data_IF_076861503536
#
_entry.id   IF_076861503536
#
_cell.length_a   1.000
_cell.length_b   1.000
_cell.length_c   1.000
_cell.angle_alpha   90.00
_cell.angle_beta   90.00
_cell.angle_gamma   90.00
#
_symmetry.space_group_name_H-M   'P 1'
#
loop_
_entity.id
_entity.type
_entity.pdbx_description
1 polymer ?
#
# COMPACT_ATOMS: atom_id res chain seq x y z
N UNK A 1 8.42 -8.55 0.51
CA UNK A 1 7.01 -7.92 0.16
C UNK A 1 7.84 -7.23 -1.11
N UNK A 2 7.69 -7.43 -2.43
CA UNK A 2 8.19 -6.60 -3.53
C UNK A 2 7.05 -5.71 -4.22
N UNK A 3 7.61 -4.23 -3.64
CA UNK A 3 6.59 -3.58 -4.36
C UNK A 3 7.23 -3.17 -5.88
N UNK A 4 6.76 -2.42 -6.44
CA UNK A 4 7.30 -2.12 -7.62
C UNK A 4 5.93 -0.73 -8.26
N UNK A 5 7.13 0.06 -9.08
CA UNK A 5 6.17 1.43 -9.63
C UNK A 5 6.66 1.66 -10.69
N UNK A 6 5.84 1.88 -11.79
CA UNK A 6 5.98 2.10 -13.05
C UNK A 6 6.15 3.37 -13.55
N UNK A 7 6.21 4.78 -12.40
CA UNK A 7 6.41 5.77 -12.42
C UNK A 7 7.64 6.30 -11.96
N UNK A 8 8.78 6.60 -12.63
CA UNK A 8 9.68 6.99 -12.64
C UNK A 8 10.19 8.45 -11.80
N UNK A 9 9.21 9.29 -12.30
CA UNK A 9 9.58 10.43 -11.60
C UNK A 9 9.47 10.85 -10.35
N UNK A 10 10.72 11.66 -10.07
CA UNK A 10 11.43 11.50 -8.65
C UNK A 10 10.58 12.60 -8.01
N UNK A 11 9.92 13.44 -8.93
CA UNK A 11 8.85 14.42 -7.58
C UNK A 11 7.86 13.26 -6.99
N UNK A 12 6.71 12.28 -7.76
CA UNK A 12 6.03 11.73 -7.44
C UNK A 12 6.59 10.91 -6.63
N UNK A 13 7.80 10.38 -6.42
CA UNK A 13 8.43 9.79 -5.21
C UNK A 13 8.43 10.35 -4.00
N UNK A 14 8.94 12.05 -4.19
CA UNK A 14 9.29 12.37 -2.93
C UNK A 14 7.80 12.86 -2.14
N UNK A 15 7.26 12.98 -3.28
CA UNK A 15 6.18 13.58 -2.54
C UNK A 15 4.95 12.68 -2.00
N UNK A 16 4.72 11.52 -2.43
CA UNK A 16 3.64 10.54 -2.27
C UNK A 16 4.25 8.76 -1.63
N UNK A 17 5.17 8.94 -1.86
CA UNK A 17 6.34 7.45 -1.36
C UNK A 17 7.08 7.75 -0.27
N UNK A 18 8.23 8.46 -0.76
CA UNK A 18 9.25 8.91 0.44
C UNK A 18 8.90 9.22 1.94
N UNK A 19 9.28 8.18 2.76
CA UNK A 19 9.02 8.31 4.31
C UNK A 19 7.61 8.30 4.35
N UNK A 20 7.13 7.59 2.98
CA UNK A 20 5.76 7.28 3.88
C UNK A 20 5.65 5.59 4.27
N UNK A 21 4.69 5.26 5.14
CA UNK A 21 4.19 4.44 6.01
C UNK A 21 3.68 3.20 5.45
N UNK A 22 3.95 1.78 5.48
CA UNK A 22 3.01 0.11 4.38
C UNK A 22 2.90 -0.65 5.88
N UNK A 23 1.80 -1.11 5.82
CA UNK A 23 1.28 -1.85 6.95
C UNK A 23 1.25 -3.52 5.88
N UNK A 24 1.56 -4.61 6.52
CA UNK A 24 1.48 -6.36 5.27
C UNK A 24 0.55 -6.63 6.27
N UNK A 25 0.36 -7.87 4.99
CA UNK A 25 -0.98 -8.52 6.25
C UNK A 25 -0.62 -9.06 7.44
N UNK A 26 0.44 -9.03 8.14
CA UNK A 26 0.77 -9.30 9.58
C UNK A 26 0.86 -8.75 10.34
N UNK A 27 0.32 -7.00 10.01
CA UNK A 27 0.31 -5.64 10.83
C UNK A 27 1.33 -5.32 10.63
N UNK A 28 2.61 -5.89 10.48
CA UNK A 28 4.19 -5.29 9.99
C UNK A 28 4.10 -3.83 9.73
N UNK A 29 4.71 -2.67 10.17
CA UNK A 29 4.94 -1.71 9.50
C UNK A 29 6.42 -1.91 8.78
N UNK A 30 6.05 -1.22 7.39
CA UNK A 30 7.37 -0.32 6.72
C UNK A 30 7.59 0.96 6.03
N UNK A 31 8.97 1.72 6.76
CA UNK A 31 8.89 2.95 6.00
C UNK A 31 9.63 2.85 4.53
N UNK A 32 8.88 3.51 3.41
CA UNK A 32 10.18 3.52 2.20
C UNK A 32 11.28 4.60 2.89
N UNK A 33 12.02 4.24 2.19
CA UNK A 33 13.13 5.07 2.42
C UNK A 33 13.87 5.02 1.57
N UNK A 34 13.54 4.61 0.29
CA UNK A 34 14.22 4.88 -1.20
C UNK A 34 13.13 3.80 -2.48
N UNK A 35 14.19 4.13 -3.87
CA UNK A 35 13.78 3.34 -4.81
C UNK A 35 15.01 3.03 -5.76
N UNK A 36 14.83 1.91 -6.46
CA UNK A 36 15.85 1.34 -7.23
C UNK A 36 15.36 0.80 -8.69
N UNK A 37 16.25 1.77 -9.24
CA UNK A 37 15.88 1.73 -11.08
C UNK A 37 16.32 0.13 -11.41
N UNK A 38 15.54 -0.51 -12.05
CA UNK A 38 16.06 -1.77 -12.77
C UNK A 38 17.22 -1.96 -13.06
N UNK A 39 18.49 -3.19 -12.52
CA UNK A 39 19.08 -3.45 -13.24
C UNK A 39 19.32 -3.85 -14.13
N UNK A 40 18.80 -4.43 -14.81
CA UNK A 40 19.00 -4.78 -16.35
C UNK A 40 18.53 -3.56 -17.81
N UNK A 41 19.56 -4.19 -17.99
CA UNK A 41 19.58 -2.75 -19.20
C UNK A 41 18.74 -2.70 -20.51
N UNK A 42 18.51 -4.08 -20.64
CA UNK A 42 17.24 -4.61 -21.91
C UNK A 42 15.85 -3.26 -21.19
N UNK A 43 15.84 -3.76 -20.12
CA UNK A 43 14.77 -2.89 -19.01
C UNK A 43 14.54 -1.30 -19.53
N UNK A 44 15.60 -1.10 -19.13
CA UNK A 44 15.90 0.18 -18.96
C UNK A 44 15.78 0.96 -20.92
N UNK A 45 16.28 0.28 -21.49
CA UNK A 45 16.05 0.69 -23.13
C UNK A 45 14.81 0.25 -23.52
N UNK A 46 13.98 -0.61 -23.29
CA UNK A 46 12.77 -1.06 -23.88
C UNK A 46 11.72 -0.37 -23.21
N UNK A 47 11.86 0.31 -22.27
CA UNK A 47 10.79 1.16 -20.97
C UNK A 47 9.42 1.72 -21.71
N UNK A 48 9.60 1.70 -22.80
CA UNK A 48 8.28 2.40 -23.55
C UNK A 48 7.36 1.07 -23.98
N UNK A 49 7.91 0.06 -23.64
CA UNK A 49 6.96 -1.30 -23.35
C UNK A 49 6.20 -1.77 -22.39
N UNK A 50 5.04 -2.25 -22.49
CA UNK A 50 4.37 -2.36 -21.41
C UNK A 50 4.62 -3.40 -20.29
N UNK A 51 4.69 -3.12 -18.98
CA UNK A 51 5.07 -3.99 -17.91
C UNK A 51 6.56 -4.17 -17.86
N UNK A 52 7.40 -3.55 -18.76
CA UNK A 52 8.80 -4.02 -18.94
C UNK A 52 9.89 -3.05 -17.93
N UNK A 53 9.34 -1.85 -17.74
CA UNK A 53 9.96 -1.03 -16.74
C UNK A 53 9.28 -1.14 -15.64
N UNK A 54 10.07 -1.41 -14.32
CA UNK A 54 9.30 -1.97 -12.93
C UNK A 54 10.65 -0.84 -11.93
N UNK A 55 10.42 0.17 -11.17
CA UNK A 55 10.96 0.69 -10.13
C UNK A 55 10.85 0.03 -8.84
N UNK A 56 11.65 -0.86 -8.17
CA UNK A 56 11.76 -1.40 -6.84
C UNK A 56 11.93 -0.25 -6.24
N UNK A 57 10.91 -0.71 -5.05
CA UNK A 57 10.99 0.57 -3.77
C UNK A 57 11.47 -0.11 -2.69
N UNK A 58 12.27 0.07 -1.56
CA UNK A 58 13.11 0.14 -0.86
C UNK A 58 12.40 0.49 0.57
N UNK A 59 12.26 -0.75 1.14
CA UNK A 59 11.68 -0.48 2.50
C UNK A 59 12.53 -0.88 3.44
N UNK A 60 12.37 -0.46 4.60
CA UNK A 60 12.89 -0.48 5.72
C UNK A 60 11.54 -1.10 7.21
N UNK A 61 12.19 -2.39 7.54
CA UNK A 61 11.00 -2.73 8.94
C UNK A 61 11.35 -1.71 10.01
N UNK A 62 9.97 -1.15 10.11
CA UNK A 62 10.06 -0.93 11.38
C UNK A 62 9.87 -1.80 12.62
N UNK A 63 10.14 -1.53 13.98
CA UNK A 63 9.92 -2.11 15.30
C UNK A 63 8.60 -2.18 15.59
N UNK A 64 7.80 -1.64 14.63
CA UNK A 64 6.02 -1.36 14.91
C UNK A 64 5.08 -1.81 14.31
N UNK A 65 4.20 -2.26 14.82
CA UNK A 65 2.92 -3.17 14.32
C UNK A 65 1.21 -2.67 14.60
N UNK A 66 0.75 -2.57 13.26
CA UNK A 66 -0.68 -2.50 13.98
C UNK A 66 -1.47 -3.62 14.50
N UNK A 67 -2.44 -3.58 15.49
CA UNK A 67 -3.32 -4.88 15.82
C UNK A 67 -4.41 -4.57 14.34
N UNK A 68 -4.97 -5.74 14.65
CA UNK A 68 -6.03 -6.06 13.51
C UNK A 68 -7.04 -4.77 13.54
N UNK A 69 -7.46 -4.19 15.10
CA UNK A 69 -8.30 -3.12 15.57
C UNK A 69 -7.81 -2.17 15.69
N UNK A 70 -6.63 -1.47 15.60
CA UNK A 70 -5.66 -0.41 14.74
C UNK A 70 -6.21 0.01 13.52
N UNK A 71 -5.52 -1.05 12.61
CA UNK A 71 -5.78 -1.36 11.14
C UNK A 71 -7.22 -0.69 10.72
N UNK A 72 -8.39 -1.40 11.44
CA UNK A 72 -9.71 -1.46 11.57
C UNK A 72 -10.20 0.17 11.17
N UNK A 73 -9.75 0.92 12.63
CA UNK A 73 -9.83 2.11 13.24
C UNK A 73 -9.79 2.54 12.36
N UNK A 74 -8.51 2.88 11.42
CA UNK A 74 -7.59 3.96 10.96
C UNK A 74 -8.57 3.53 9.64
N UNK A 75 -9.00 2.25 9.11
CA UNK A 75 -9.62 2.24 7.60
C UNK A 75 -10.79 2.90 7.89
N UNK A 76 -11.70 2.61 9.00
CA UNK A 76 -13.08 3.32 8.82
C UNK A 76 -12.83 4.59 9.11
N UNK A 77 -12.19 5.11 9.73
CA UNK A 77 -11.77 6.93 10.00
C UNK A 77 -11.54 7.54 8.31
N UNK A 78 -10.81 6.72 8.11
CA UNK A 78 -10.71 6.82 6.41
C UNK A 78 -11.51 6.97 5.44
N UNK A 79 -12.64 5.75 5.64
CA UNK A 79 -13.73 5.54 4.89
C UNK A 79 -15.12 6.89 4.95
N UNK A 80 -14.64 7.06 6.78
CA UNK A 80 -15.29 8.53 7.00
C UNK A 80 -15.23 9.60 6.46
N UNK A 81 -14.11 10.14 6.32
CA UNK A 81 -13.57 10.93 5.37
C UNK A 81 -13.83 11.12 4.02
N UNK A 82 -13.94 10.41 3.26
CA UNK A 82 -14.03 10.39 1.87
C UNK A 82 -15.83 10.30 1.70
N UNK A 83 -16.67 10.23 2.57
CA UNK A 83 -17.86 10.81 2.61
C UNK A 83 -19.30 10.46 1.34
N UNK A 84 -19.03 9.00 1.10
CA UNK A 84 -19.85 8.43 0.13
C UNK A 84 -21.30 8.20 0.64
N UNK A 85 -21.65 8.50 1.51
CA UNK A 85 -23.34 8.12 2.45
C UNK A 85 -23.25 6.20 2.28
N UNK A 86 -24.55 5.97 1.46
CA UNK A 86 -24.82 4.50 1.50
C UNK A 86 -23.54 3.43 1.42
N UNK A 87 -22.70 3.97 0.34
CA UNK A 87 -21.67 3.14 0.36
C UNK A 87 -20.65 3.21 2.14
N UNK A 88 -20.25 4.41 2.41
CA UNK A 88 -19.48 4.33 3.47
C UNK A 88 -19.82 3.50 4.24
N UNK A 89 -21.61 3.56 4.77
CA UNK A 89 -22.11 2.69 5.64
C UNK A 89 -21.96 1.04 5.58
N UNK A 90 -22.59 0.73 4.09
CA UNK A 90 -21.69 -0.37 4.19
C UNK A 90 -20.48 -1.10 4.12
N UNK A 91 -19.50 0.06 3.51
CA UNK A 91 -17.84 -0.40 3.70
C UNK A 91 -17.59 -0.38 5.21
N UNK A 92 -18.22 0.35 6.27
CA UNK A 92 -17.50 0.13 7.43
C UNK A 92 -18.64 -0.73 7.82
N UNK A 93 -19.59 -1.12 7.58
CA UNK A 93 -20.13 -2.52 8.06
C UNK A 93 -19.38 -3.65 7.61
N UNK A 94 -18.63 -3.99 6.63
CA UNK A 94 -17.91 -4.64 6.25
C UNK A 94 -16.57 -4.74 6.95
N UNK A 95 -15.90 -3.75 7.12
CA UNK A 95 -14.89 -3.65 7.77
C UNK A 95 -14.86 -3.85 9.39
N UNK A 96 -15.97 -3.39 10.12
CA UNK A 96 -16.38 -4.31 11.35
C UNK A 96 -16.31 -5.72 11.40
N UNK A 97 -16.70 -6.32 10.35
CA UNK A 97 -16.88 -7.61 10.26
C UNK A 97 -15.83 -8.31 10.25
N UNK A 98 -14.64 -8.01 9.46
CA UNK A 98 -13.47 -8.77 9.47
C UNK A 98 -12.77 -8.97 10.33
N UNK A 99 -12.48 -10.75 10.58
CA UNK A 99 -12.05 -11.17 11.43
C UNK A 99 -10.26 -11.26 11.32
N UNK A 100 -9.93 -10.89 9.91
CA UNK A 100 -8.25 -10.97 10.00
C UNK A 100 -8.07 -9.84 8.76
N UNK A 101 -6.37 -10.15 9.46
CA UNK A 101 -5.92 -8.99 7.78
C UNK A 101 -6.37 -9.01 6.71
N UNK A 102 -6.56 -10.18 6.17
CA UNK A 102 -6.76 -10.37 4.74
C UNK A 102 -8.05 -9.97 4.78
N UNK A 103 -8.81 -10.70 5.42
CA UNK A 103 -10.15 -9.81 5.39
C UNK A 103 -10.47 -8.29 5.20
N UNK A 104 -9.63 -7.52 5.76
CA UNK A 104 -10.25 -6.41 6.04
C UNK A 104 -9.38 -5.76 4.51
N UNK A 105 -8.07 -6.28 4.60
CA UNK A 105 -7.43 -5.78 3.62
C UNK A 105 -8.22 -5.95 1.99
N UNK A 106 -8.79 -7.70 1.42
CA UNK A 106 -9.27 -7.82 0.61
C UNK A 106 -11.06 -7.77 0.72
N UNK A 107 -11.43 -7.75 1.48
CA UNK A 107 -12.94 -7.49 1.48
C UNK A 107 -13.28 -8.31 1.61
N UNK A 108 -13.22 -9.82 1.38
CA UNK A 108 -13.80 -11.33 1.23
C UNK A 108 -14.08 -11.68 2.35
N UNK A 109 -15.55 -12.08 2.65
CA UNK A 109 -15.76 -12.71 3.82
C UNK A 109 -16.60 -14.08 3.69
N UNK A 110 -15.77 -15.02 4.05
CA UNK A 110 -16.00 -16.53 3.95
C UNK A 110 -17.19 -16.99 4.39
#
# INVERSE_FOLDING_TARGET
MDAFIYNNAEAYFQEYLNEHFFCDSNGKIFKIIGKKQPKSIFRKVFFFLPNSYKIELVFEATNEYLTLNDLRDFMIERVKTLGYGNFEVKWILELRKANSYQELILGKQN
#
